data_IF_421712296780
#
_entry.id   IF_421712296780
#
_cell.length_a   1.000
_cell.length_b   1.000
_cell.length_c   1.000
_cell.angle_alpha   90.00
_cell.angle_beta   90.00
_cell.angle_gamma   90.00
#
_symmetry.space_group_name_H-M   'P 1'
#
loop_
_entity.id
_entity.type
_entity.pdbx_description
1 polymer ?
#
# COMPACT_ATOMS: atom_id res chain seq x y z
N UNK A 1 5.72 6.51 -23.12
CA UNK A 1 4.23 5.66 -22.09
C UNK A 1 5.07 5.39 -20.58
N UNK A 2 4.75 5.96 -19.60
CA UNK A 2 4.97 5.55 -18.51
C UNK A 2 5.23 3.51 -18.12
N UNK A 3 6.40 3.06 -17.88
CA UNK A 3 6.17 1.94 -17.31
C UNK A 3 5.83 1.30 -16.17
N UNK A 4 5.74 2.40 -15.15
CA UNK A 4 4.88 2.21 -13.64
C UNK A 4 3.99 3.32 -13.51
N UNK A 5 3.32 2.61 -12.94
CA UNK A 5 2.17 4.14 -12.10
C UNK A 5 1.89 3.94 -10.70
N UNK A 6 2.01 4.72 -9.76
CA UNK A 6 1.92 5.37 -8.31
C UNK A 6 0.94 5.90 -8.03
N UNK A 7 -0.46 5.39 -7.17
CA UNK A 7 -1.38 5.92 -7.08
C UNK A 7 -1.52 6.27 -5.37
N UNK A 8 -1.61 7.79 -4.88
CA UNK A 8 -1.10 8.12 -3.79
C UNK A 8 -3.10 8.57 -3.14
N UNK A 9 -3.08 9.30 -2.39
CA UNK A 9 -4.58 9.71 -1.85
C UNK A 9 -5.55 10.11 -2.81
N UNK A 10 -6.82 9.73 -2.97
CA UNK A 10 -7.71 9.55 -3.30
C UNK A 10 -8.90 10.18 -2.43
N UNK A 11 -9.29 11.47 -2.60
CA UNK A 11 -9.97 12.26 -1.34
C UNK A 11 -11.93 12.03 -1.73
N UNK A 12 -12.03 11.78 -3.04
CA UNK A 12 -13.55 11.34 -3.19
C UNK A 12 -14.15 10.43 -4.25
N UNK A 13 -15.05 10.05 -4.19
CA UNK A 13 -15.62 9.13 -5.60
C UNK A 13 -15.54 9.50 -6.90
N UNK A 14 -15.03 11.09 -7.01
CA UNK A 14 -15.48 11.63 -7.89
C UNK A 14 -13.38 11.38 -8.76
N UNK A 15 -12.71 11.95 -7.94
CA UNK A 15 -11.27 11.62 -8.44
C UNK A 15 -11.29 9.84 -8.32
N UNK A 16 -11.78 8.90 -7.58
CA UNK A 16 -11.58 7.39 -8.03
C UNK A 16 -12.33 6.93 -9.50
N UNK A 17 -13.28 7.38 -9.49
CA UNK A 17 -13.77 7.48 -11.18
C UNK A 17 -12.76 8.16 -11.92
N UNK A 18 -12.14 9.24 -12.10
CA UNK A 18 -11.09 9.98 -13.07
C UNK A 18 -10.22 9.10 -12.98
N UNK A 19 -9.37 8.72 -11.79
CA UNK A 19 -8.60 7.60 -12.01
C UNK A 19 -8.39 6.19 -12.87
N UNK A 20 -9.80 5.88 -12.46
CA UNK A 20 -10.25 4.19 -13.37
C UNK A 20 -10.49 4.99 -15.06
N UNK A 21 -11.11 5.60 -15.19
CA UNK A 21 -11.06 6.20 -16.78
C UNK A 21 -9.69 6.41 -16.84
N UNK A 22 -8.61 7.28 -16.51
CA UNK A 22 -7.95 7.21 -16.88
C UNK A 22 -7.00 5.91 -17.30
N UNK A 23 -7.07 5.17 -16.58
CA UNK A 23 -6.01 3.79 -16.18
C UNK A 23 -7.10 2.61 -17.43
N UNK A 24 -8.08 3.31 -17.76
CA UNK A 24 -8.61 1.97 -19.09
C UNK A 24 -7.67 2.74 -20.63
N UNK A 25 -7.28 4.49 -20.54
CA UNK A 25 -6.74 5.04 -21.65
C UNK A 25 -5.54 4.08 -21.80
N UNK A 26 -4.60 3.28 -20.55
CA UNK A 26 -3.47 3.33 -20.86
C UNK A 26 -2.82 2.52 -20.70
N UNK A 27 -1.75 1.31 -21.37
CA UNK A 27 -1.43 0.01 -21.35
C UNK A 27 -0.49 -0.48 -20.21
N UNK A 28 -0.61 0.26 -18.94
CA UNK A 28 -0.19 0.02 -17.88
C UNK A 28 -0.43 -0.85 -17.17
N UNK A 29 0.29 -2.33 -16.52
CA UNK A 29 -0.31 -3.24 -16.01
C UNK A 29 0.97 -2.88 -14.17
N UNK A 30 1.57 -2.25 -14.80
CA UNK A 30 2.11 -2.24 -13.54
C UNK A 30 2.07 -0.79 -12.31
N UNK A 31 1.03 -0.91 -11.86
CA UNK A 31 0.23 -0.30 -10.52
C UNK A 31 0.30 -0.58 -8.87
N UNK A 32 0.93 0.77 -8.86
CA UNK A 32 1.01 0.34 -7.05
C UNK A 32 0.05 1.32 -6.33
N UNK A 33 -0.48 1.25 -5.79
CA UNK A 33 -1.66 2.01 -5.08
C UNK A 33 -1.28 2.36 -3.68
N UNK A 34 -0.91 3.60 -2.56
CA UNK A 34 -0.43 3.98 -1.39
C UNK A 34 -1.85 4.59 -1.15
N UNK A 35 -2.94 3.88 -0.70
CA UNK A 35 -4.10 4.19 -0.14
C UNK A 35 -4.21 4.83 1.42
N UNK A 36 -3.16 6.09 1.01
CA UNK A 36 -3.41 7.36 2.20
C UNK A 36 -4.76 7.75 2.49
N UNK A 37 -5.13 7.31 3.35
CA UNK A 37 -6.78 8.28 4.14
C UNK A 37 -6.08 8.86 5.35
N UNK A 38 -5.74 9.04 6.31
CA UNK A 38 -5.48 9.81 7.51
C UNK A 38 -4.28 10.36 7.41
N UNK A 39 -4.21 11.76 7.16
CA UNK A 39 -3.63 12.97 7.11
C UNK A 39 -2.15 12.26 8.73
N UNK A 40 -0.88 12.76 8.98
CA UNK A 40 -0.05 12.72 9.89
C UNK A 40 -0.67 13.42 11.55
N UNK A 41 -1.33 14.85 11.34
CA UNK A 41 -2.72 15.00 12.59
C UNK A 41 -3.57 14.33 12.54
N UNK A 42 -3.96 13.35 12.32
CA UNK A 42 -5.23 12.15 12.22
C UNK A 42 -6.19 12.63 11.71
N UNK A 43 -6.43 13.82 11.11
CA UNK A 43 -7.01 14.21 9.66
C UNK A 43 -7.68 13.25 8.83
N UNK A 44 -9.29 12.80 8.50
CA UNK A 44 -9.23 12.20 7.62
C UNK A 44 -9.36 12.42 6.18
N UNK A 45 -8.84 11.55 5.31
CA UNK A 45 -8.52 12.67 3.93
C UNK A 45 -9.43 11.62 2.98
N UNK A 46 -9.76 10.66 3.15
CA UNK A 46 -10.81 9.91 2.03
C UNK A 46 -12.42 10.41 2.68
N UNK A 47 -13.45 10.17 1.76
CA UNK A 47 -14.66 9.93 1.86
C UNK A 47 -14.97 8.46 2.04
N UNK A 48 -16.23 8.12 3.08
CA UNK A 48 -16.65 6.50 3.15
C UNK A 48 -17.02 6.00 2.12
N UNK A 49 -18.03 6.88 1.27
CA UNK A 49 -18.57 6.71 -0.21
C UNK A 49 -16.88 6.31 -0.86
N UNK A 50 -15.55 6.68 -1.05
CA UNK A 50 -14.39 6.74 -1.74
C UNK A 50 -14.07 5.42 -1.64
N UNK A 51 -13.86 5.24 0.11
CA UNK A 51 -13.12 3.89 0.64
C UNK A 51 -14.15 2.90 0.01
N UNK A 52 -15.44 2.62 -0.08
CA UNK A 52 -16.15 1.91 -0.47
C UNK A 52 -16.44 1.81 -2.03
N UNK A 53 -15.94 3.06 -2.84
CA UNK A 53 -15.24 2.63 -4.39
C UNK A 53 -14.48 1.88 -4.82
N UNK A 54 -13.24 2.69 -3.78
CA UNK A 54 -12.05 2.12 -3.80
C UNK A 54 -11.57 0.25 -3.84
N UNK A 55 -12.39 0.06 -2.55
CA UNK A 55 -12.80 -1.27 -2.81
C UNK A 55 -13.30 -2.33 -3.83
N UNK A 56 -14.55 -1.82 -4.64
CA UNK A 56 -15.07 -1.81 -5.54
C UNK A 56 -14.62 -2.11 -6.73
N UNK A 57 -13.97 -1.12 -6.97
CA UNK A 57 -13.18 -0.81 -8.92
C UNK A 57 -11.68 -0.62 -8.45
N UNK A 58 -11.38 -0.23 -7.86
CA UNK A 58 -9.79 0.38 -7.90
C UNK A 58 -8.94 -1.22 -7.43
N UNK A 59 -9.11 -1.79 -6.37
CA UNK A 59 -8.29 -3.25 -5.68
C UNK A 59 -7.75 -4.17 -6.38
N UNK A 60 -9.07 -3.91 -7.48
CA UNK A 60 -8.44 -5.47 -8.78
C UNK A 60 -7.93 -4.89 -10.16
N UNK A 61 -7.60 -3.94 -9.67
CA UNK A 61 -6.96 -2.68 -10.92
C UNK A 61 -5.40 -2.52 -10.77
N UNK A 62 -5.25 -3.17 -9.32
CA UNK A 62 -3.25 -2.88 -8.73
C UNK A 62 -2.63 -4.21 -8.66
N UNK A 63 -1.33 -3.86 -9.03
CA UNK A 63 0.12 -4.66 -8.82
C UNK A 63 0.18 -5.06 -7.58
N UNK A 64 0.08 -4.27 -6.78
CA UNK A 64 0.51 -3.58 -5.25
C UNK A 64 -0.35 -3.12 -4.60
N UNK A 65 -0.82 -3.13 -3.46
CA UNK A 65 -1.15 -2.23 -2.74
C UNK A 65 -0.36 -1.97 -1.09
N UNK A 66 -0.38 -0.71 -0.37
CA UNK A 66 0.55 -0.56 0.72
C UNK A 66 0.48 0.32 1.53
N UNK A 67 -0.54 -0.68 1.98
CA UNK A 67 -1.12 0.22 3.74
C UNK A 67 -0.16 0.18 4.77
N UNK A 68 -0.74 0.88 5.48
CA UNK A 68 -0.05 1.33 7.50
C UNK A 68 -1.12 0.44 7.56
N UNK A 69 -1.16 0.15 9.03
CA UNK A 69 -2.08 -0.84 9.80
C UNK A 69 -3.05 0.30 9.86
N UNK A 70 -3.58 1.07 10.24
CA UNK A 70 -4.52 2.02 10.27
C UNK A 70 -5.60 1.77 8.74
N UNK A 71 -4.97 2.10 7.72
CA UNK A 71 -5.28 1.98 6.53
C UNK A 71 -5.71 0.59 6.05
N UNK A 72 -4.90 -0.67 6.63
CA UNK A 72 -5.55 -1.99 6.51
C UNK A 72 -6.97 -2.15 7.24
N UNK A 73 -6.79 -1.75 8.65
CA UNK A 73 -7.85 -1.90 9.24
C UNK A 73 -9.19 -1.43 8.56
N UNK A 74 -9.17 -0.51 8.23
CA UNK A 74 -10.59 0.51 7.72
C UNK A 74 -10.63 -0.35 6.21
N UNK A 75 -9.58 -0.38 5.04
CA UNK A 75 -10.09 -1.90 4.20
C UNK A 75 -10.17 -3.10 4.04
N UNK A 76 -9.71 -3.77 5.35
CA UNK A 76 -10.24 -5.43 5.65
C UNK A 76 -11.11 -5.22 6.81
N UNK A 77 -11.22 -4.55 7.58
CA UNK A 77 -11.99 -4.80 9.02
C UNK A 77 -11.65 -5.84 9.81
N UNK A 78 -10.56 -5.55 9.75
CA UNK A 78 -9.66 -6.85 10.32
C UNK A 78 -8.92 -6.21 11.71
N UNK A 79 -8.79 -6.31 12.67
CA UNK A 79 -7.70 -5.54 13.97
C UNK A 79 -6.30 -5.88 13.92
N UNK A 80 -5.53 -5.15 14.04
CA UNK A 80 -3.80 -5.42 13.79
C UNK A 80 -3.44 -5.15 15.01
N UNK A 81 -2.76 -6.06 15.25
CA UNK A 81 -2.13 -5.53 17.08
C UNK A 81 -0.93 -6.83 16.93
N UNK A 82 -0.76 -7.62 15.94
CA UNK A 82 1.04 -8.25 16.17
C UNK A 82 1.17 -8.42 14.21
N UNK A 83 2.21 -9.39 14.02
CA UNK A 83 2.72 -9.76 12.68
C UNK A 83 1.58 -10.64 12.26
N UNK A 84 0.53 -11.68 12.82
CA UNK A 84 0.39 -12.37 12.73
C UNK A 84 -1.72 -11.78 11.70
N UNK A 85 -2.13 -10.67 12.77
CA UNK A 85 -3.16 -10.08 12.31
C UNK A 85 -2.34 -9.38 11.23
N UNK A 86 -1.42 -8.97 10.46
CA UNK A 86 -1.46 -8.04 8.98
C UNK A 86 -0.96 -9.66 7.88
N UNK A 87 -0.92 -10.78 8.61
CA UNK A 87 -0.81 -11.48 7.67
C UNK A 87 -2.66 -11.67 7.32
N UNK A 88 -3.37 -11.50 8.21
CA UNK A 88 -4.69 -12.25 8.18
C UNK A 88 -5.44 -10.81 7.54
N UNK A 89 -5.35 -9.96 7.88
CA UNK A 89 -5.46 -8.86 6.51
C UNK A 89 -4.89 -8.42 5.44
N UNK A 90 -3.72 -9.02 4.96
CA UNK A 90 -2.54 -8.89 3.24
C UNK A 90 -3.66 -10.34 2.35
N UNK A 91 -4.54 -11.43 3.94
CA UNK A 91 -4.78 -12.12 2.88
C UNK A 91 -6.74 -11.72 2.60
N UNK A 92 -6.93 -10.44 3.12
CA UNK A 92 -8.41 -10.65 2.80
C UNK A 92 -8.27 -9.43 2.04
N UNK A 93 -7.28 -8.15 1.96
CA UNK A 93 -6.76 -8.02 0.51
C UNK A 93 -6.70 -8.73 -0.86
N UNK A 94 -5.75 -9.81 -0.25
CA UNK A 94 -6.08 -11.18 -1.96
C UNK A 94 -7.17 -11.34 -2.11
N UNK A 95 -8.27 -11.39 -1.02
CA UNK A 95 -9.59 -12.28 -1.61
C UNK A 95 -10.55 -11.06 -1.93
N UNK A 96 -9.84 -9.89 -2.03
CA UNK A 96 -10.45 -8.39 -2.42
C UNK A 96 -10.15 -8.24 -4.26
N UNK A 97 -9.49 -9.21 -4.46
CA UNK A 97 -8.37 -9.32 -5.95
C UNK A 97 -7.30 -8.73 -6.19
N UNK A 98 -6.44 -8.18 -4.75
CA UNK A 98 -5.25 -7.50 -4.81
C UNK A 98 -4.35 -8.42 -5.15
N UNK A 99 -3.29 -8.86 -6.17
CA UNK A 99 -2.98 -9.82 -5.87
C UNK A 99 -1.28 -9.55 -5.21
N UNK A 100 -0.75 -8.69 -5.10
CA UNK A 100 0.44 -8.49 -3.78
C UNK A 100 0.01 -7.46 -2.96
N UNK A 101 0.24 -7.35 -1.61
CA UNK A 101 0.27 -6.77 -0.38
C UNK A 101 1.40 -6.54 0.10
N UNK A 102 1.62 -5.45 0.58
CA UNK A 102 2.71 -4.70 1.48
C UNK A 102 2.10 -3.90 2.48
N UNK A 103 2.01 -4.97 3.49
CA UNK A 103 1.46 -4.04 5.06
C UNK A 103 2.67 -3.65 5.49
N UNK A 104 2.38 -1.81 5.93
CA UNK A 104 3.69 -1.25 6.71
C UNK A 104 3.63 -1.26 7.90
N UNK A 105 4.34 -1.86 8.43
CA UNK A 105 3.96 -2.46 10.37
C UNK A 105 4.69 -1.27 11.06
N UNK A 106 5.14 0.20 10.79
CA UNK A 106 5.35 1.41 11.18
C UNK A 106 4.70 1.67 12.87
N UNK A 107 3.85 1.35 13.06
CA UNK A 107 2.64 1.49 13.92
C UNK A 107 2.52 0.43 15.28
N UNK A 108 2.87 -0.57 14.72
CA UNK A 108 3.40 -1.59 15.86
C UNK A 108 4.17 -1.30 16.99
N UNK A 109 4.21 -1.37 17.86
CA UNK A 109 5.12 -1.11 19.47
C UNK A 109 6.63 -2.48 19.22
N UNK A 110 7.07 -2.28 18.63
CA UNK A 110 8.73 -2.92 18.30
C UNK A 110 10.02 -2.21 18.22
N UNK A 111 11.09 -3.02 18.79
CA UNK A 111 12.10 -2.68 18.59
C UNK A 111 12.81 -2.47 17.34
N UNK A 112 11.92 -3.17 16.47
CA UNK A 112 12.38 -3.47 14.95
C UNK A 112 10.96 -2.77 14.18
N UNK A 113 11.07 -2.75 12.70
CA UNK A 113 9.74 -1.90 11.70
C UNK A 113 9.87 -3.35 11.04
N UNK A 114 8.50 -3.92 11.06
CA UNK A 114 8.85 -5.42 10.16
C UNK A 114 7.19 -4.92 9.19
N UNK A 115 7.50 -4.81 7.56
CA UNK A 115 6.76 -4.66 7.04
C UNK A 115 6.26 -6.13 6.47
N UNK A 116 5.41 -6.65 6.36
CA UNK A 116 5.29 -7.53 5.42
C UNK A 116 4.43 -7.88 3.97
N UNK A 117 5.44 -8.24 3.37
CA UNK A 117 4.59 -8.57 2.00
C UNK A 117 4.36 -9.83 1.57
N UNK A 118 2.99 -10.04 1.09
CA UNK A 118 2.22 -11.17 1.13
C UNK A 118 1.84 -11.12 -0.43
N UNK A 119 1.65 -12.34 -1.29
CA UNK A 119 0.80 -12.98 -1.75
C UNK A 119 0.23 -14.39 -2.27
N UNK A 120 -0.11 -14.94 -3.23
CA UNK A 120 -0.76 -16.43 -3.05
C UNK A 120 0.30 -17.35 -3.01
N UNK A 121 1.66 -17.18 -3.39
CA UNK A 121 2.97 -18.27 -3.53
C UNK A 121 3.67 -17.81 -2.13
N UNK A 122 3.65 -16.51 -1.37
CA UNK A 122 4.81 -16.21 -0.62
C UNK A 122 4.53 -15.38 0.49
N UNK A 123 4.92 -15.13 2.03
CA UNK A 123 5.00 -14.38 2.91
C UNK A 123 6.59 -14.22 3.01
N UNK A 124 6.66 -13.10 2.88
CA UNK A 124 8.07 -12.21 3.13
C UNK A 124 7.61 -11.43 4.10
N UNK A 125 8.86 -11.06 5.03
CA UNK A 125 9.25 -9.93 6.61
C UNK A 125 10.18 -9.73 6.22
N UNK A 126 10.27 -7.99 5.95
CA UNK A 126 11.19 -7.38 5.60
C UNK A 126 11.43 -6.05 7.39
N UNK A 127 12.51 -7.06 7.84
CA UNK A 127 13.15 -6.17 9.18
C UNK A 127 13.98 -5.22 9.19
N UNK A 128 13.56 -3.89 9.61
CA UNK A 128 14.34 -2.81 9.67
C UNK A 128 14.46 -2.39 11.15
N UNK A 129 15.99 -1.72 11.73
CA UNK A 129 15.72 -0.84 13.03
C UNK A 129 14.39 -0.07 12.83
N UNK A 130 14.04 0.30 14.32
CA UNK A 130 13.02 1.32 14.48
C UNK A 130 14.28 2.73 14.45
N UNK A 131 14.05 4.13 14.25
CA UNK A 131 14.45 4.92 14.55
C UNK A 131 13.34 5.95 15.64
N UNK A 132 14.18 6.42 16.77
CA UNK A 132 13.66 7.49 17.41
C UNK A 132 13.56 8.55 16.40
N UNK A 133 13.12 9.05 16.31
CA UNK A 133 12.70 10.34 15.04
C UNK A 133 11.16 10.56 15.29
N UNK A 134 11.07 12.33 15.29
CA UNK A 134 9.70 12.41 15.03
C UNK A 134 9.68 12.88 13.28
N UNK A 135 10.32 12.79 12.79
CA UNK A 135 10.98 13.26 11.11
C UNK A 135 10.60 11.93 10.34
N UNK A 136 8.86 11.62 10.43
CA UNK A 136 8.39 10.30 9.57
C UNK A 136 7.31 10.96 8.67
N UNK A 137 7.05 11.72 8.79
CA UNK A 137 6.17 12.22 7.65
C UNK A 137 6.56 12.29 5.96
N UNK A 138 5.87 11.87 5.58
CA UNK A 138 6.31 11.40 3.83
C UNK A 138 6.87 9.82 3.87
N UNK A 139 7.44 9.15 4.67
CA UNK A 139 8.02 8.12 4.66
C UNK A 139 7.06 6.97 3.66
N UNK A 140 6.13 7.19 4.03
CA UNK A 140 5.31 6.31 3.25
C UNK A 140 4.90 6.16 1.92
N UNK A 141 4.42 7.38 1.63
CA UNK A 141 4.67 8.16 0.06
C UNK A 141 5.98 8.05 -0.33
N UNK A 142 7.21 8.09 -0.06
CA UNK A 142 8.57 7.88 -0.65
C UNK A 142 8.59 6.25 -0.31
N UNK A 143 8.32 5.52 0.54
CA UNK A 143 8.39 4.42 0.23
C UNK A 143 7.61 3.19 -0.96
N UNK A 144 6.60 3.98 -1.22
CA UNK A 144 5.37 3.01 -2.03
C UNK A 144 6.36 3.77 -3.57
N UNK A 145 6.96 5.20 -3.68
CA UNK A 145 7.63 5.66 -4.85
C UNK A 145 8.81 4.99 -5.27
N UNK A 146 9.31 4.34 -4.59
CA UNK A 146 10.40 3.98 -4.48
C UNK A 146 10.42 2.43 -5.05
N UNK A 147 9.53 1.89 -4.51
CA UNK A 147 8.92 0.78 -5.15
C UNK A 147 8.27 0.81 -6.41
N UNK A 148 7.87 1.57 -6.94
CA UNK A 148 7.37 2.32 -8.07
C UNK A 148 8.81 2.08 -9.22
N UNK A 149 8.78 3.42 -9.10
CA UNK A 149 10.48 3.21 -9.72
C UNK A 149 11.28 1.71 -9.83
N UNK A 150 11.73 1.16 -8.76
CA UNK A 150 12.71 -0.26 -8.92
C UNK A 150 11.70 -1.40 -10.01
N UNK A 151 10.20 -1.48 -9.46
CA UNK A 151 9.36 -2.23 -10.52
C UNK A 151 9.64 -1.36 -11.79
N UNK A 152 9.53 -0.25 -12.40
CA UNK A 152 9.38 0.17 -13.62
C UNK A 152 10.70 0.01 -14.34
N UNK A 153 11.73 -0.15 -13.48
CA UNK A 153 13.39 -0.16 -13.93
C UNK A 153 13.67 -1.94 -14.32
N UNK A 154 12.04 -2.81 -14.22
CA UNK A 154 12.36 -4.28 -13.99
C UNK A 154 12.56 -5.03 -13.25
N UNK A 155 12.84 -4.53 -12.11
CA UNK A 155 12.68 -5.57 -10.86
C UNK A 155 11.94 -6.55 -10.32
N UNK A 156 11.74 -7.31 -9.91
CA UNK A 156 10.27 -8.20 -9.61
C UNK A 156 9.92 -7.70 -8.66
N UNK A 157 8.12 -7.87 -8.45
CA UNK A 157 7.59 -6.79 -7.41
C UNK A 157 8.20 -6.86 -5.75
N UNK A 158 8.45 -8.10 -5.97
CA UNK A 158 9.35 -8.65 -4.46
C UNK A 158 10.55 -7.93 -4.10
N UNK A 159 11.40 -7.67 -5.03
CA UNK A 159 12.62 -7.36 -5.24
C UNK A 159 12.44 -5.30 -4.75
N UNK A 160 11.46 -5.15 -5.82
CA UNK A 160 10.68 -3.66 -5.83
C UNK A 160 10.63 -3.29 -4.33
N UNK A 161 9.78 -4.22 -3.19
CA UNK A 161 9.96 -3.86 -2.30
C UNK A 161 10.83 -4.00 -1.16
N UNK A 162 11.75 -5.18 -1.72
CA UNK A 162 12.63 -5.08 -0.68
C UNK A 162 13.51 -3.82 -0.63
N UNK A 163 14.07 -3.75 -1.93
CA UNK A 163 14.51 -1.63 -2.16
C UNK A 163 14.15 -1.16 -1.79
N UNK A 164 12.69 -1.05 -1.98
CA UNK A 164 12.18 0.62 -1.29
C UNK A 164 12.32 0.22 0.11
N UNK A 165 12.37 -0.60 1.23
CA UNK A 165 11.94 -0.59 2.57
C UNK A 165 13.37 -0.50 3.12
N UNK A 166 14.50 -0.53 2.12
CA UNK A 166 15.74 -0.62 2.73
C UNK A 166 16.10 1.55 1.93
N UNK A 167 15.46 1.78 1.16
CA UNK A 167 15.92 2.94 1.07
C UNK A 167 15.34 4.27 1.66
N UNK A 168 13.98 4.03 2.51
CA UNK A 168 13.31 4.88 3.83
C UNK A 168 13.82 4.51 5.18
#
# INVERSE_FOLDING_TARGET
RPNAIKIGMLHSTKVIDNVLRSLSKVKVKKIILDPVMIAKGGSKLITNSAVKLMKKKLLNKVSLITPNIPEAEILTGIKIKNQNDMILAANEFIKLGVPNVLIKGGHLKSKKVHDIFVNKKEIKVFSNRRFNTKNTHGTGCTLSTAITSFFSCGKTLKKSCELGVKYV
#
